data_IF_010892175417
#
_entry.id   IF_010892175417
#
_cell.length_a   1.000
_cell.length_b   1.000
_cell.length_c   1.000
_cell.angle_alpha   90.00
_cell.angle_beta   90.00
_cell.angle_gamma   90.00
#
_symmetry.space_group_name_H-M   'P 1'
#
loop_
_entity.id
_entity.type
_entity.pdbx_description
1 polymer ?
#
# COMPACT_ATOMS: atom_id res chain seq x y z
N UNK A 1 18.76 -26.67 4.97
CA UNK A 1 18.62 -26.43 3.70
C UNK A 1 17.37 -26.81 2.88
N UNK A 2 16.43 -26.13 3.06
CA UNK A 2 15.49 -26.15 2.52
C UNK A 2 14.86 -25.49 1.02
N UNK A 3 14.87 -26.70 0.12
CA UNK A 3 15.03 -26.35 -1.61
C UNK A 3 13.44 -25.24 -1.32
N UNK A 4 13.68 -24.54 -2.11
CA UNK A 4 12.52 -23.58 -3.17
C UNK A 4 11.96 -24.57 -3.89
N UNK A 5 10.03 -25.02 -3.34
CA UNK A 5 9.42 -25.46 -3.92
C UNK A 5 9.04 -24.77 -4.96
N UNK A 6 8.92 -25.36 -5.76
CA UNK A 6 8.41 -24.47 -6.95
C UNK A 6 6.81 -23.86 -6.66
N UNK A 7 5.64 -23.09 -6.77
CA UNK A 7 5.19 -22.95 -6.49
C UNK A 7 3.79 -23.39 -6.96
N UNK A 8 3.40 -24.56 -6.21
CA UNK A 8 2.38 -25.79 -6.57
C UNK A 8 0.71 -25.18 -6.86
N UNK A 9 0.50 -24.14 -6.22
CA UNK A 9 -0.91 -23.73 -6.24
C UNK A 9 -1.31 -22.28 -6.86
N UNK A 10 -2.01 -21.97 -7.61
CA UNK A 10 -1.70 -20.58 -8.69
C UNK A 10 -2.95 -19.49 -7.66
N UNK A 11 -3.24 -20.43 -6.41
CA UNK A 11 -3.67 -19.02 -6.15
C UNK A 11 -2.84 -18.33 -4.68
N UNK A 12 -1.19 -19.11 -4.25
CA UNK A 12 0.02 -18.31 -3.64
C UNK A 12 0.57 -17.65 -4.52
N UNK A 13 0.76 -18.04 -5.61
CA UNK A 13 1.50 -17.69 -6.86
C UNK A 13 0.60 -15.66 -7.45
N UNK A 14 -0.56 -16.12 -7.49
CA UNK A 14 -1.15 -14.75 -7.71
C UNK A 14 -0.86 -13.92 -6.66
N UNK A 15 -1.20 -14.34 -5.61
CA UNK A 15 -0.73 -13.66 -4.45
C UNK A 15 0.28 -12.69 -4.15
N UNK A 16 1.40 -14.11 -3.95
CA UNK A 16 2.92 -13.57 -4.11
C UNK A 16 2.94 -12.23 -5.33
N UNK A 17 2.81 -12.66 -6.66
CA UNK A 17 2.38 -11.72 -8.00
C UNK A 17 2.12 -10.08 -7.36
N UNK A 18 0.84 -10.26 -6.84
CA UNK A 18 0.33 -9.22 -5.93
C UNK A 18 1.16 -8.31 -5.17
N UNK A 19 1.58 -8.85 -3.80
CA UNK A 19 2.71 -8.57 -3.32
C UNK A 19 4.14 -8.12 -4.31
N UNK A 20 4.65 -8.86 -4.95
CA UNK A 20 5.66 -8.50 -5.96
C UNK A 20 5.64 -7.30 -6.55
N UNK A 21 4.61 -6.68 -7.46
CA UNK A 21 4.41 -6.15 -8.35
C UNK A 21 3.23 -4.72 -7.85
N UNK A 22 3.85 -4.73 -6.27
CA UNK A 22 2.07 -3.63 -5.65
C UNK A 22 4.18 -3.06 -4.74
N UNK A 23 4.23 -3.44 -3.83
CA UNK A 23 5.04 -3.31 -2.61
C UNK A 23 6.48 -3.45 -3.32
N UNK A 24 6.93 -4.68 -3.80
CA UNK A 24 8.16 -5.12 -4.43
C UNK A 24 8.80 -4.13 -5.46
N UNK A 25 7.76 -3.58 -5.92
CA UNK A 25 8.50 -2.21 -6.86
C UNK A 25 8.96 -0.75 -6.76
N UNK A 26 8.55 -0.88 -4.85
CA UNK A 26 9.91 -0.09 -4.56
C UNK A 26 11.57 -0.59 -4.52
N UNK A 27 12.43 0.12 -4.73
CA UNK A 27 14.14 -0.37 -5.10
C UNK A 27 14.40 -0.90 -4.27
N UNK A 28 13.99 -0.77 -2.83
CA UNK A 28 15.05 -1.36 -1.62
C UNK A 28 13.68 -2.56 -0.94
N UNK A 29 13.11 -2.80 -1.21
CA UNK A 29 12.48 -3.90 -1.33
C UNK A 29 12.52 -5.20 -2.46
N UNK A 30 12.97 -6.26 -1.49
CA UNK A 30 12.84 -8.04 -2.59
C UNK A 30 11.90 -8.93 -1.83
N UNK A 31 11.07 -9.23 -3.06
CA UNK A 31 9.89 -10.23 -2.25
C UNK A 31 10.41 -11.61 -2.90
N UNK A 32 10.63 -12.67 -1.68
CA UNK A 32 11.42 -13.69 -2.07
C UNK A 32 10.29 -14.71 -2.55
N UNK A 33 10.70 -15.98 -2.71
CA UNK A 33 9.94 -17.09 -3.39
C UNK A 33 9.21 -17.72 -2.14
N UNK A 34 8.20 -17.90 -2.67
CA UNK A 34 7.50 -18.49 -1.09
C UNK A 34 8.13 -19.99 -1.27
N UNK A 35 8.08 -20.30 0.49
CA UNK A 35 8.57 -21.87 0.74
C UNK A 35 7.15 -22.62 1.60
N UNK A 36 6.90 -23.28 1.66
CA UNK A 36 6.48 -24.32 2.43
C UNK A 36 6.93 -24.44 4.21
N UNK A 37 6.37 -23.72 5.30
CA UNK A 37 6.83 -24.22 6.49
C UNK A 37 5.65 -24.94 7.60
N UNK A 38 5.79 -25.86 7.94
CA UNK A 38 4.17 -26.43 8.81
C UNK A 38 2.93 -26.20 7.99
N UNK A 39 2.62 -26.48 6.92
CA UNK A 39 1.53 -26.27 6.36
C UNK A 39 1.10 -24.89 6.05
N UNK A 40 2.28 -24.04 6.40
CA UNK A 40 1.61 -22.55 6.14
C UNK A 40 2.68 -22.11 5.07
N UNK A 41 1.95 -21.32 3.91
CA UNK A 41 3.04 -20.87 2.83
C UNK A 41 4.05 -19.38 3.51
N UNK A 42 4.98 -19.41 3.38
CA UNK A 42 5.40 -18.35 4.31
C UNK A 42 5.98 -17.29 2.64
N UNK A 43 5.62 -15.78 2.50
CA UNK A 43 6.47 -14.95 1.88
C UNK A 43 7.39 -13.74 2.53
N UNK A 44 8.87 -14.07 1.93
CA UNK A 44 9.25 -13.07 3.03
C UNK A 44 9.41 -11.89 2.22
N UNK A 45 9.36 -11.01 3.00
CA UNK A 45 9.66 -9.47 1.94
C UNK A 45 11.14 -8.94 2.99
N UNK A 46 11.80 -8.78 2.14
CA UNK A 46 13.53 -8.17 2.66
C UNK A 46 13.37 -6.70 2.26
N UNK A 47 13.65 -5.89 3.46
CA UNK A 47 14.06 -4.13 3.41
C UNK A 47 14.97 -3.99 3.90
N UNK A 48 15.94 -3.26 2.73
CA UNK A 48 16.95 -3.20 2.67
C UNK A 48 17.58 -1.82 4.01
N UNK A 49 16.57 -1.12 3.94
CA UNK A 49 16.40 0.41 4.76
C UNK A 49 15.95 -0.04 6.48
N UNK A 50 16.69 -0.53 7.70
CA UNK A 50 16.50 -0.96 9.08
C UNK A 50 15.19 -0.23 9.29
N UNK A 51 15.06 1.29 9.09
CA UNK A 51 13.86 2.20 9.78
C UNK A 51 13.08 1.78 8.73
N UNK A 52 12.58 1.58 7.62
CA UNK A 52 11.44 1.43 6.93
C UNK A 52 11.03 -0.42 7.37
N UNK A 53 11.59 -0.92 7.24
CA UNK A 53 11.94 -2.62 7.86
C UNK A 53 9.95 -2.60 8.68
N UNK A 54 10.43 -2.00 9.86
CA UNK A 54 9.25 -1.57 10.53
C UNK A 54 8.17 -1.16 10.21
N UNK A 55 7.92 -0.44 9.23
CA UNK A 55 6.71 0.47 9.03
C UNK A 55 6.45 -0.51 7.83
N UNK A 56 7.16 -1.23 6.55
CA UNK A 56 6.74 -2.31 5.82
C UNK A 56 5.76 -3.49 6.74
N UNK A 57 6.71 -3.85 7.72
CA UNK A 57 5.89 -5.02 8.58
C UNK A 57 4.64 -4.76 9.50
N UNK A 58 4.51 -3.23 9.90
CA UNK A 58 3.62 -2.69 10.23
C UNK A 58 2.11 -2.27 9.27
N UNK A 59 2.31 -2.06 7.66
CA UNK A 59 0.96 -1.52 6.78
C UNK A 59 0.79 -2.73 6.01
N UNK A 60 1.64 -3.91 6.02
CA UNK A 60 1.56 -5.04 5.66
C UNK A 60 0.17 -5.88 5.79
N UNK A 61 -0.51 -6.51 5.03
CA UNK A 61 -1.01 -7.65 5.84
C UNK A 61 -0.17 -8.91 5.71
N UNK A 62 -0.41 -9.34 7.61
CA UNK A 62 0.91 -10.32 7.45
C UNK A 62 0.48 -11.98 7.49
N UNK A 63 -1.15 -12.22 7.23
CA UNK A 63 -1.80 -13.19 6.97
C UNK A 63 -2.98 -13.58 5.96
N UNK A 64 -3.50 -14.33 5.03
CA UNK A 64 -4.20 -14.41 3.78
C UNK A 64 -4.82 -16.36 4.52
N UNK A 65 -5.71 -15.98 4.41
CA UNK A 65 -6.80 -16.96 4.74
C UNK A 65 -7.64 -17.56 2.62
N UNK A 66 -6.51 -18.60 1.89
CA UNK A 66 -7.28 -18.72 0.63
C UNK A 66 -8.14 -20.40 0.79
N UNK A 67 -9.26 -20.37 1.49
CA UNK A 67 -9.71 -21.61 1.67
C UNK A 67 -9.14 -22.18 3.02
N UNK A 68 -8.44 -23.65 2.13
CA UNK A 68 -7.30 -24.36 2.91
C UNK A 68 -6.50 -23.91 3.30
N UNK A 69 -5.55 -22.82 2.58
CA UNK A 69 -4.00 -22.29 2.36
C UNK A 69 -4.21 -21.58 3.49
N UNK A 70 -3.34 -21.21 4.45
CA UNK A 70 -2.72 -20.29 4.93
C UNK A 70 -1.55 -19.70 4.56
N UNK A 71 -1.67 -18.54 4.17
CA UNK A 71 -0.15 -17.71 3.40
C UNK A 71 -0.21 -16.62 4.57
N UNK A 72 1.53 -17.03 5.31
CA UNK A 72 2.01 -15.74 6.15
C UNK A 72 2.95 -14.87 5.37
N UNK A 73 2.80 -13.61 5.69
CA UNK A 73 3.81 -12.38 5.14
C UNK A 73 5.19 -12.23 6.35
N UNK A 74 5.75 -12.41 6.08
CA UNK A 74 7.31 -12.03 7.11
C UNK A 74 7.86 -10.77 6.56
N UNK A 75 8.58 -9.85 7.45
CA UNK A 75 9.16 -9.27 7.24
C UNK A 75 10.80 -10.01 7.58
N UNK A 76 12.11 -9.27 6.17
CA UNK A 76 12.88 -9.18 6.85
C UNK A 76 14.12 -8.18 6.64
N UNK A 77 14.65 -7.73 7.58
CA UNK A 77 15.30 -6.44 7.54
C UNK A 77 16.85 -6.68 7.10
N UNK A 78 17.46 -5.47 7.00
CA UNK A 78 18.76 -5.58 6.59
C UNK A 78 19.81 -7.18 7.04
N UNK A 79 19.75 -6.70 8.62
CA UNK A 79 20.63 -8.05 9.13
C UNK A 79 20.45 -9.53 9.01
N UNK A 80 18.99 -9.84 7.89
CA UNK A 80 18.75 -10.83 8.09
C UNK A 80 17.64 -11.62 8.92
N UNK A 81 17.65 -10.64 9.40
CA UNK A 81 16.28 -10.66 10.94
C UNK A 81 15.10 -10.60 10.62
N UNK A 82 14.28 -10.99 11.52
CA UNK A 82 13.02 -11.02 11.01
C UNK A 82 12.39 -9.83 11.38
N UNK A 83 11.64 -8.73 11.09
CA UNK A 83 11.24 -7.39 11.81
C UNK A 83 9.62 -7.80 12.31
N UNK A 84 9.25 -6.97 13.10
CA UNK A 84 7.71 -7.10 13.52
C UNK A 84 7.30 -5.76 13.66
N UNK A 85 5.84 -5.80 13.46
CA UNK A 85 5.48 -4.53 13.67
C UNK A 85 5.16 -3.57 14.61
N UNK A 86 5.30 -2.34 14.46
CA UNK A 86 5.50 -1.08 15.92
C UNK A 86 4.35 -1.75 16.53
N UNK A 87 4.41 -1.04 17.67
CA UNK A 87 3.09 -0.81 18.42
C UNK A 87 2.73 0.50 18.31
N UNK A 88 1.43 -0.08 17.51
CA UNK A 88 0.69 1.20 17.15
C UNK A 88 -0.57 2.08 18.27
N UNK A 89 -0.04 1.49 19.79
CA UNK A 89 -0.87 1.88 20.68
C UNK A 89 0.28 2.84 21.64
N UNK A 90 1.17 2.57 20.92
CA UNK A 90 1.94 3.57 21.80
C UNK A 90 1.98 4.73 22.16
N UNK A 91 2.48 5.88 23.08
CA UNK A 91 2.25 6.90 23.24
C UNK A 91 3.46 8.11 22.33
N UNK A 92 2.50 8.35 21.35
CA UNK A 92 3.66 9.51 20.02
C UNK A 92 3.53 8.72 19.16
N UNK A 93 2.98 7.47 19.19
CA UNK A 93 2.70 6.57 17.73
C UNK A 93 1.78 7.57 16.43
N UNK A 94 2.89 7.84 15.45
CA UNK A 94 1.79 8.19 14.34
C UNK A 94 1.83 7.14 13.25
N UNK A 95 0.78 6.41 12.91
CA UNK A 95 0.06 5.72 11.83
C UNK A 95 0.89 6.36 10.67
N UNK A 96 -0.04 7.35 10.74
CA UNK A 96 0.88 8.43 9.10
C UNK A 96 1.91 8.51 8.67
N UNK A 97 2.84 8.64 9.71
CA UNK A 97 4.06 8.44 9.72
C UNK A 97 4.47 7.26 9.01
N UNK A 98 3.86 6.29 9.81
CA UNK A 98 4.56 4.87 9.76
C UNK A 98 3.81 4.34 8.19
N UNK A 99 2.66 5.13 7.67
CA UNK A 99 2.47 4.86 6.33
C UNK A 99 2.98 5.14 5.07
N UNK A 100 3.78 6.37 5.49
CA UNK A 100 3.98 7.43 4.54
C UNK A 100 5.80 6.76 4.58
N UNK A 101 6.41 6.77 5.82
CA UNK A 101 7.51 5.80 5.79
C UNK A 101 7.99 4.60 5.07
N UNK A 102 6.59 3.78 5.11
CA UNK A 102 6.63 2.33 4.37
C UNK A 102 6.80 2.49 2.82
N UNK A 103 5.66 3.41 2.59
CA UNK A 103 4.80 3.63 0.80
C UNK A 103 6.35 5.04 0.18
N UNK A 104 6.97 5.61 0.50
CA UNK A 104 7.48 6.80 0.07
C UNK A 104 8.41 6.76 -1.25
N UNK A 105 9.29 5.46 -1.07
CA UNK A 105 9.91 4.63 -2.19
C UNK A 105 9.22 3.84 -3.63
N UNK A 106 7.86 3.56 -3.21
CA UNK A 106 7.15 3.23 -4.26
C UNK A 106 6.56 4.02 -5.10
N UNK A 107 6.76 3.67 -6.13
CA UNK A 107 6.62 4.69 -7.44
C UNK A 107 5.22 4.74 -7.89
N UNK A 108 4.38 4.01 -7.17
CA UNK A 108 2.71 3.89 -7.42
C UNK A 108 2.15 5.24 -6.16
N UNK A 109 2.80 5.09 -4.89
CA UNK A 109 2.61 5.89 -3.99
C UNK A 109 2.91 7.61 -3.87
N UNK A 110 1.28 8.44 -4.17
CA UNK A 110 1.41 10.12 -3.96
C UNK A 110 1.20 10.38 -2.59
N UNK A 111 0.75 9.95 -1.75
CA UNK A 111 0.53 10.54 -0.30
C UNK A 111 -0.34 9.78 0.43
N UNK A 112 -0.65 10.22 1.77
CA UNK A 112 -1.80 9.58 2.84
C UNK A 112 -2.24 11.25 3.01
N UNK A 113 -3.68 10.87 3.30
CA UNK A 113 -4.63 11.95 3.64
C UNK A 113 -4.97 11.42 4.77
N UNK A 114 -5.45 12.31 5.84
CA UNK A 114 -6.30 11.97 7.03
C UNK A 114 -7.80 12.88 6.65
N UNK A 115 -8.51 11.45 6.59
CA UNK A 115 -9.88 11.47 6.51
C UNK A 115 -10.90 12.50 8.15
N UNK A 116 -10.46 13.78 7.89
CA UNK A 116 -10.84 14.42 9.27
C UNK A 116 -12.48 14.48 8.81
N UNK A 117 -13.38 13.68 9.88
CA UNK A 117 -14.82 13.59 9.84
C UNK A 117 -14.83 14.17 11.65
N UNK A 118 -15.61 15.46 11.60
CA UNK A 118 -16.39 16.29 12.30
C UNK A 118 -16.71 15.25 13.38
N UNK A 119 -17.07 14.70 13.30
CA UNK A 119 -18.15 13.49 14.32
C UNK A 119 -17.44 12.06 14.32
N UNK A 120 -16.17 11.67 13.48
CA UNK A 120 -15.67 10.67 13.85
C UNK A 120 -13.87 10.86 14.16
N UNK A 121 -13.26 10.36 15.71
CA UNK A 121 -12.06 10.73 15.66
C UNK A 121 -11.54 10.28 14.91
N UNK A 122 -10.08 10.72 14.77
CA UNK A 122 -8.97 10.43 13.98
C UNK A 122 -8.69 9.40 13.26
N UNK A 123 -9.58 8.37 13.00
CA UNK A 123 -9.67 6.70 12.86
C UNK A 123 -9.49 6.86 11.37
N UNK A 124 -9.58 7.76 10.37
CA UNK A 124 -9.32 7.19 9.02
C UNK A 124 -8.23 8.00 8.04
N UNK A 125 -7.42 7.09 7.55
CA UNK A 125 -6.55 7.69 6.61
C UNK A 125 -6.78 6.84 5.27
N UNK A 126 -6.64 7.66 4.07
CA UNK A 126 -6.69 7.43 3.26
C UNK A 126 -5.11 7.44 2.28
N UNK A 127 -4.48 6.53 1.58
CA UNK A 127 -3.17 6.35 1.02
C UNK A 127 -3.74 6.05 -0.27
N UNK A 128 -3.44 7.27 -1.15
CA UNK A 128 -3.52 7.80 -2.60
C UNK A 128 -2.51 7.43 -3.49
N UNK A 129 -2.85 6.99 -4.59
CA UNK A 129 -1.70 6.16 -5.40
C UNK A 129 -2.09 6.78 -6.77
N UNK A 130 -0.93 6.89 -7.76
CA UNK A 130 -0.96 7.43 -8.75
C UNK A 130 -2.04 6.77 -9.97
N UNK A 131 -2.91 6.71 -10.76
CA UNK A 131 -3.76 6.63 -11.51
C UNK A 131 -2.98 5.55 -12.67
N UNK A 132 -2.28 4.06 -12.47
CA UNK A 132 -1.83 3.27 -12.91
C UNK A 132 -2.09 1.97 -12.79
N UNK A 133 -1.95 1.43 -14.27
CA UNK A 133 -2.70 0.24 -13.90
C UNK A 133 -1.49 -0.97 -14.18
N UNK A 134 -1.30 -2.29 -13.34
CA UNK A 134 -0.56 -2.70 -13.35
C UNK A 134 -1.20 -4.17 -13.81
N UNK A 135 -0.01 -4.64 -14.29
CA UNK A 135 0.03 -6.42 -15.04
C UNK A 135 0.23 -7.18 -14.48
N UNK A 136 -0.79 -8.37 -14.02
CA UNK A 136 -0.32 -9.56 -13.34
C UNK A 136 -0.10 -10.73 -14.73
N UNK A 137 0.43 -11.44 -15.09
CA UNK A 137 0.89 -12.54 -15.81
C UNK A 137 0.22 -13.85 -14.71
N UNK A 138 -1.08 -14.43 -15.64
CA UNK A 138 -1.85 -15.60 -14.77
C UNK A 138 -1.65 -16.85 -15.33
N UNK A 139 -1.42 -17.44 -15.13
CA UNK A 139 -1.00 -19.40 -15.39
C UNK A 139 -2.65 -19.81 -15.70
N UNK A 140 -3.52 -19.03 -16.05
CA UNK A 140 -5.23 -19.72 -16.59
C UNK A 140 -5.29 -19.43 -17.77
N UNK A 141 -5.25 -20.35 -18.20
CA UNK A 141 -5.97 -20.77 -20.06
C UNK A 141 -7.11 -20.46 -20.57
N UNK A 142 -8.06 -20.05 -19.47
CA UNK A 142 -9.27 -19.69 -19.64
C UNK A 142 -9.24 -17.85 -19.55
N UNK A 143 -7.96 -17.25 -19.58
CA UNK A 143 -8.25 -15.98 -19.83
C UNK A 143 -7.50 -16.05 -21.42
N UNK A 144 -8.04 -15.44 -22.20
CA UNK A 144 -7.33 -15.54 -23.35
C UNK A 144 -6.58 -14.39 -23.91
N UNK A 145 -5.89 -13.83 -22.68
CA UNK A 145 -4.47 -13.32 -23.06
C UNK A 145 -3.76 -13.82 -21.40
N UNK A 146 -4.01 -14.04 -20.78
CA UNK A 146 -2.77 -14.91 -19.62
C UNK A 146 -2.89 -13.25 -18.65
N UNK A 147 -3.37 -12.45 -18.69
CA UNK A 147 -3.15 -11.31 -17.67
C UNK A 147 -4.37 -10.79 -17.15
N UNK A 148 -4.48 -10.60 -15.89
CA UNK A 148 -4.91 -9.70 -14.87
C UNK A 148 -4.37 -8.15 -14.84
N UNK A 149 -5.21 -7.03 -15.12
CA UNK A 149 -5.19 -6.00 -14.84
C UNK A 149 -5.65 -5.45 -13.67
N UNK A 150 -5.28 -4.69 -12.72
CA UNK A 150 -5.43 -4.24 -11.55
C UNK A 150 -5.57 -2.56 -11.48
N UNK A 151 -5.96 -1.68 -11.05
CA UNK A 151 -5.78 -0.42 -10.48
C UNK A 151 -5.10 -0.40 -9.45
N UNK A 152 -3.89 0.15 -9.35
CA UNK A 152 -2.69 0.63 -8.39
C UNK A 152 -3.84 0.48 -6.71
N UNK A 153 -4.42 1.21 -6.63
CA UNK A 153 -5.50 1.43 -5.78
C UNK A 153 -5.88 0.11 -5.57
N UNK A 154 -6.84 -0.63 -6.15
CA UNK A 154 -7.54 -2.21 -5.84
C UNK A 154 -5.88 -2.80 -5.41
N UNK A 155 -5.08 -2.95 -6.22
CA UNK A 155 -3.70 -3.94 -5.73
C UNK A 155 -3.79 -3.35 -4.28
N UNK A 156 -3.37 -2.61 -3.55
CA UNK A 156 -2.60 -2.10 -2.43
C UNK A 156 -3.48 -2.20 -1.92
N UNK A 157 -4.99 -2.52 -2.09
CA UNK A 157 -6.42 -2.63 -1.41
C UNK A 157 -6.27 -3.82 -0.68
N UNK A 158 -5.66 -4.62 -1.08
CA UNK A 158 -5.63 -6.12 -1.31
C UNK A 158 -4.23 -6.73 -0.18
N UNK A 159 -3.52 -5.91 -0.38
CA UNK A 159 -2.07 -6.12 0.37
C UNK A 159 -1.41 -5.49 1.27
N UNK A 160 -2.26 -4.12 1.59
CA UNK A 160 -2.06 -3.87 2.63
C UNK A 160 -3.04 -4.09 4.02
N UNK A 161 -2.66 -3.77 5.14
CA UNK A 161 -3.21 -3.76 6.50
C UNK A 161 -4.55 -2.91 6.37
N UNK A 162 -6.24 -3.24 6.38
CA UNK A 162 -7.06 -2.14 6.23
C UNK A 162 -7.51 -1.53 7.57
N UNK A 163 -7.56 -2.31 8.92
CA UNK A 163 -7.48 -1.65 10.19
C UNK A 163 -6.37 -2.16 11.04
N UNK A 164 -5.97 -1.46 11.83
CA UNK A 164 -5.24 -1.33 12.83
C UNK A 164 -5.49 -1.41 14.65
N UNK A 165 -4.75 -1.92 15.23
CA UNK A 165 -4.90 -2.06 16.64
C UNK A 165 -5.47 -1.07 17.60
N UNK A 166 -5.27 0.28 16.99
CA UNK A 166 -5.27 1.16 17.43
C UNK A 166 -7.28 1.50 17.03
N UNK A 167 -7.76 1.06 16.45
CA UNK A 167 -8.97 1.61 15.65
C UNK A 167 -8.71 1.89 14.45
N UNK A 168 -7.94 2.46 13.61
CA UNK A 168 -7.41 2.86 12.53
C UNK A 168 -7.89 2.17 11.66
N UNK A 169 -8.39 2.51 10.29
CA UNK A 169 -8.66 2.40 9.08
C UNK A 169 -7.95 2.94 8.11
N UNK A 170 -7.76 2.06 7.28
CA UNK A 170 -6.84 2.74 5.93
C UNK A 170 -7.84 2.75 4.75
N UNK A 171 -8.06 2.85 4.31
CA UNK A 171 -8.43 3.30 2.80
C UNK A 171 -7.22 3.44 1.60
N UNK A 172 -7.62 2.76 0.60
CA UNK A 172 -6.98 3.56 -0.49
C UNK A 172 -7.80 4.12 -1.17
N UNK A 173 -6.60 4.69 -2.17
CA UNK A 173 -7.71 5.83 -3.14
C UNK A 173 -6.92 6.44 -4.69
N UNK A 174 -7.52 6.41 -5.72
CA UNK A 174 -6.73 6.77 -6.90
C UNK A 174 -6.56 8.30 -6.93
N UNK A 175 -5.28 8.97 -7.08
CA UNK A 175 -5.37 10.63 -7.47
C UNK A 175 -6.42 11.21 -8.88
N UNK A 176 -7.69 11.43 -8.10
CA UNK A 176 -8.91 11.53 -9.40
C UNK A 176 -7.63 12.41 -10.57
N UNK A 177 -7.85 12.33 -11.37
CA UNK A 177 -7.36 13.09 -12.82
C UNK A 177 -8.01 14.31 -12.92
N UNK A 178 -7.45 15.63 -11.99
CA UNK A 178 -8.04 16.78 -11.79
C UNK A 178 -9.56 16.97 -11.32
N UNK A 179 -9.07 16.49 -10.10
CA UNK A 179 -10.21 17.36 -8.92
C UNK A 179 -9.55 17.36 -7.90
N UNK A 180 -8.85 17.85 -7.08
CA UNK A 180 -8.30 18.38 -5.88
C UNK A 180 -7.39 19.70 -5.56
N UNK A 181 -7.86 20.89 -6.55
CA UNK A 181 -8.10 22.35 -6.07
C UNK A 181 -9.34 22.12 -5.23
N UNK A 182 -9.49 22.30 -3.91
CA UNK A 182 -10.43 23.09 -3.18
C UNK A 182 -10.71 22.39 -2.18
N UNK A 183 -9.61 22.60 -1.25
CA UNK A 183 -9.28 22.64 0.29
C UNK A 183 -8.09 23.50 0.82
N UNK A 184 -7.86 24.91 0.23
CA UNK A 184 -6.82 25.88 0.79
C UNK A 184 -7.94 27.01 1.36
N UNK A 185 -8.25 26.86 3.41
CA UNK A 185 -8.56 27.86 3.45
C UNK A 185 -7.86 29.50 2.71
N UNK A 186 -8.82 29.81 2.05
CA UNK A 186 -8.97 31.57 1.89
C UNK A 186 -10.40 31.67 2.37
N UNK A 187 -10.40 32.74 3.20
CA UNK A 187 -11.07 33.79 3.59
C UNK A 187 -11.98 34.53 2.35
N UNK A 188 -12.96 35.13 2.09
CA UNK A 188 -13.82 35.56 1.47
C UNK A 188 -13.30 36.78 1.67
N UNK A 189 -12.50 37.41 0.17
CA UNK A 189 -12.12 38.99 -0.05
C UNK A 189 -13.33 39.50 -0.96
N UNK A 190 -13.93 40.60 0.08
CA UNK A 190 -15.06 41.06 -0.29
C UNK A 190 -14.53 41.55 -1.67
N UNK A 191 -15.34 41.83 -2.40
CA UNK A 191 -16.01 43.16 -3.48
C UNK A 191 -14.88 44.01 -4.12
N UNK A 192 -14.42 43.63 -4.80
CA UNK A 192 -13.83 44.77 -5.99
C UNK A 192 -14.65 44.78 -7.40
N UNK A 193 -15.53 45.10 -7.87
CA UNK A 193 -15.59 45.33 -9.42
C UNK A 193 -14.77 45.89 -10.20
N UNK A 194 -14.98 45.17 -11.63
CA UNK A 194 -13.73 45.15 -12.08
C UNK A 194 -14.20 46.92 -13.06
N UNK A 195 -12.76 47.67 -13.12
CA UNK A 195 -12.19 48.77 -13.62
C UNK A 195 -11.94 48.31 -15.23
N UNK A 196 -12.85 48.26 -16.11
CA UNK A 196 -12.63 48.70 -17.41
C UNK A 196 -11.59 49.56 -17.88
N UNK A 197 -10.13 49.45 -18.75
CA UNK A 197 -9.61 50.22 -19.51
C UNK A 197 -9.47 50.40 -20.55
N UNK A 198 -10.29 51.25 -21.21
CA UNK A 198 -10.08 51.79 -22.54
C UNK A 198 -9.17 51.95 -23.22
N UNK A 199 -8.02 50.71 -23.94
CA UNK A 199 -7.23 51.36 -25.11
C UNK A 199 -7.68 52.79 -26.09
N UNK A 200 -7.45 53.53 -26.01
CA UNK A 200 -7.03 54.33 -27.50
C UNK A 200 -6.01 54.74 -27.76
N UNK A 201 -5.99 54.91 -29.22
CA UNK A 201 -4.66 55.16 -30.70
C UNK A 201 -3.91 56.02 -30.35
#
# INVERSE_FOLDING_TARGET
MNKPHAISNPAQDILWRKIAYSIGTDPEICIREPYEKNNTTIIEVVVEDGRRAPAIAGVLKDEYNLGTIQIKIGVIGPAGKPVFPPDVTGPGFSLQQMVETALFANPYFHEIIPDYRPEEPEQVLTAVFYPKVIRLWRDDLSAYYGYAHYVAEDLFAEVLRRRFTDGTVLHTATVPGRAFFLRTGSAPVKDRKPRMLYFNS
#
